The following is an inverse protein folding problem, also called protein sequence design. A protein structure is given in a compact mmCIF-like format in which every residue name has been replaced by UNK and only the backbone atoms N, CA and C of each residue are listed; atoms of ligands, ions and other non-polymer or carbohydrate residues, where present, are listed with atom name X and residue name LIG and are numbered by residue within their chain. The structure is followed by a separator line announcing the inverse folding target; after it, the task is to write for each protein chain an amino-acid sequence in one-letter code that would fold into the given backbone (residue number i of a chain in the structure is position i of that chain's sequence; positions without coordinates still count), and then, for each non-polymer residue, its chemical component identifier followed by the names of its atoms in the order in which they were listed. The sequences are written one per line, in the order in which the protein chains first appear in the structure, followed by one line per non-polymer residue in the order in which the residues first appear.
data_IF_782989720799
#
_entry.id   IF_782989720799
#
_cell.length_a   1.000
_cell.length_b   1.000
_cell.length_c   1.000
_cell.angle_alpha   90.00
_cell.angle_beta   90.00
_cell.angle_gamma   90.00
#
_symmetry.space_group_name_H-M   'P 1'
#
loop_
_entity.id
_entity.type
_entity.pdbx_description
1 polymer ?
#
# COMPACT_ATOMS: atom_id res chain seq x y z
N UNK A 1 -2.33 28.66 1.80
CA UNK A 1 -0.96 28.31 1.43
C UNK A 1 -0.92 27.39 0.89
N UNK A 2 0.74 26.95 0.50
CA UNK A 2 0.87 25.66 -0.01
C UNK A 2 1.92 25.00 0.81
N UNK A 3 1.30 23.45 1.15
CA UNK A 3 3.05 22.94 1.70
C UNK A 3 3.28 21.51 0.52
N UNK A 4 4.95 21.35 0.26
CA UNK A 4 5.08 20.49 -0.55
C UNK A 4 6.34 19.95 0.00
N UNK A 5 6.18 18.24 0.55
CA UNK A 5 6.91 17.93 1.77
C UNK A 5 7.26 16.40 1.03
N UNK A 6 8.26 16.45 1.28
CA UNK A 6 8.96 14.76 1.29
C UNK A 6 9.51 14.56 2.70
N UNK A 7 8.36 14.20 3.70
CA UNK A 7 8.77 13.84 4.78
C UNK A 7 9.86 12.37 5.41
N UNK A 8 10.69 12.26 6.15
CA UNK A 8 11.47 11.58 6.44
C UNK A 8 10.60 9.98 6.57
N UNK A 9 10.82 9.00 6.35
CA UNK A 9 9.96 7.81 6.26
C UNK A 9 10.62 7.18 7.53
N UNK A 10 10.95 7.09 9.23
CA UNK A 10 11.30 6.46 9.88
C UNK A 10 10.67 6.50 11.27
N UNK A 11 11.44 5.55 11.65
CA UNK A 11 10.66 5.15 13.06
C UNK A 11 12.12 5.71 14.17
N UNK A 12 11.98 6.72 14.99
CA UNK A 12 12.98 6.88 15.79
C UNK A 12 13.43 5.71 16.92
N UNK A 13 15.17 6.02 16.82
CA UNK A 13 15.50 5.14 17.78
C UNK A 13 15.16 5.16 19.14
N UNK A 14 14.33 4.37 19.84
CA UNK A 14 13.95 4.71 21.15
C UNK A 14 12.57 5.21 21.42
N UNK A 15 11.86 5.20 20.43
CA UNK A 15 10.08 5.41 20.26
C UNK A 15 9.96 7.03 20.28
N UNK A 16 8.85 7.32 19.85
CA UNK A 16 8.35 9.18 20.09
C UNK A 16 7.42 8.90 21.04
N UNK A 17 7.26 9.82 22.24
CA UNK A 17 5.96 9.74 22.45
C UNK A 17 5.37 11.06 22.00
N UNK A 18 4.34 11.05 20.93
CA UNK A 18 3.84 11.81 20.24
C UNK A 18 3.21 12.92 21.39
N UNK A 19 2.86 14.68 21.21
CA UNK A 19 2.28 14.99 22.13
C UNK A 19 0.43 14.98 22.03
N UNK A 20 0.50 15.52 22.64
CA UNK A 20 -1.00 15.11 22.68
C UNK A 20 -2.31 16.05 21.79
N UNK A 21 -1.13 17.54 20.84
CA UNK A 21 -2.06 17.85 20.15
C UNK A 21 -2.51 16.97 19.20
N UNK A 22 -1.65 16.24 18.90
CA UNK A 22 -1.73 15.06 17.02
C UNK A 22 -2.92 14.17 17.56
N UNK A 23 -3.75 15.23 16.29
CA UNK A 23 -4.97 14.01 16.19
C UNK A 23 -4.86 12.26 15.77
N UNK A 24 -3.83 12.07 15.49
CA UNK A 24 -3.21 10.58 15.17
C UNK A 24 -2.22 10.25 16.13
N UNK A 25 -2.53 9.47 17.51
CA UNK A 25 -1.10 9.27 17.94
C UNK A 25 -0.69 7.88 17.31
N UNK A 26 0.48 8.21 17.12
CA UNK A 26 1.54 7.25 16.18
C UNK A 26 2.96 6.93 16.40
N UNK A 27 3.66 6.55 16.67
CA UNK A 27 5.33 6.06 17.05
C UNK A 27 5.80 6.41 15.68
N UNK A 28 5.48 6.46 14.88
CA UNK A 28 5.30 6.74 13.22
C UNK A 28 5.56 8.05 12.50
N UNK A 29 7.00 8.46 12.17
CA UNK A 29 7.10 9.71 12.22
C UNK A 29 6.45 10.08 10.80
N UNK A 30 6.60 9.51 9.55
CA UNK A 30 5.36 9.36 8.28
C UNK A 30 4.03 9.56 8.40
N UNK A 31 3.30 9.20 9.90
CA UNK A 31 2.47 9.63 10.06
C UNK A 31 2.00 10.89 11.10
N UNK A 32 2.71 11.08 12.00
CA UNK A 32 2.26 12.34 12.27
C UNK A 32 3.13 13.46 11.78
N UNK A 33 3.94 13.62 10.51
CA UNK A 33 4.15 14.19 9.58
C UNK A 33 3.04 14.89 8.72
N UNK A 34 2.44 14.02 7.99
CA UNK A 34 0.87 13.73 7.52
C UNK A 34 -0.31 14.63 8.22
N UNK A 35 -0.19 13.94 9.12
CA UNK A 35 -1.37 14.52 10.34
C UNK A 35 -1.35 15.92 10.53
N UNK A 36 0.39 16.32 11.10
CA UNK A 36 0.53 17.96 11.73
C UNK A 36 0.35 18.75 10.31
N UNK A 37 0.93 18.33 9.08
CA UNK A 37 0.28 19.12 7.75
C UNK A 37 -1.04 19.80 7.36
N UNK A 38 -1.80 18.02 7.75
CA UNK A 38 -3.11 18.12 7.43
C UNK A 38 -3.88 19.36 8.23
N UNK A 39 -3.59 19.24 9.68
CA UNK A 39 -3.96 20.30 10.53
C UNK A 39 -3.61 21.59 10.83
N UNK A 40 -2.64 21.78 9.74
CA UNK A 40 -1.88 23.32 9.67
C UNK A 40 -2.22 23.73 8.25
N UNK A 41 -3.00 23.15 7.69
CA UNK A 41 -3.81 23.80 6.50
C UNK A 41 -4.93 24.94 6.53
N UNK A 42 -4.75 25.69 6.47
CA UNK A 42 -5.40 26.83 6.13
C UNK A 42 -6.92 26.78 5.32
N UNK A 43 -8.15 26.68 5.96
CA UNK A 43 -9.16 27.01 4.65
C UNK A 43 -9.41 26.64 3.44
N UNK A 44 -8.32 27.27 2.36
CA UNK A 44 -8.03 27.61 1.25
C UNK A 44 -6.83 26.63 0.95
N UNK A 45 -5.88 26.05 2.01
CA UNK A 45 -4.74 25.42 1.78
C UNK A 45 -4.91 24.16 1.18
N UNK A 46 -3.64 23.79 0.64
CA UNK A 46 -3.09 23.04 -0.51
C UNK A 46 -1.93 22.11 0.17
N UNK A 47 -1.73 20.76 -0.25
CA UNK A 47 -0.40 20.01 -0.11
C UNK A 47 -0.24 19.13 -1.06
N UNK A 48 0.85 18.71 -1.36
CA UNK A 48 1.39 17.74 -1.84
C UNK A 48 2.51 16.75 -1.26
N UNK A 49 2.02 15.70 -0.49
CA UNK A 49 2.66 15.17 0.54
C UNK A 49 3.02 13.69 -0.30
N UNK A 50 4.40 13.23 -0.16
CA UNK A 50 5.31 12.11 -0.03
C UNK A 50 5.10 11.16 0.72
N UNK A 51 4.56 10.08 0.58
CA UNK A 51 4.27 9.03 1.77
C UNK A 51 4.70 7.47 0.99
N UNK A 52 5.00 6.59 2.44
CA UNK A 52 5.32 5.44 2.20
C UNK A 52 4.09 4.98 2.48
N UNK A 53 3.97 3.33 1.13
CA UNK A 53 3.06 2.53 0.62
C UNK A 53 2.56 2.56 1.93
N UNK A 54 3.11 2.44 3.70
CA UNK A 54 2.46 2.34 4.49
C UNK A 54 1.05 2.85 4.80
N UNK A 55 1.23 4.27 4.65
CA UNK A 55 0.45 5.41 4.63
C UNK A 55 -0.78 4.64 3.81
N UNK A 56 -0.78 3.97 2.80
CA UNK A 56 -1.56 4.10 1.84
C UNK A 56 -2.57 2.88 2.40
N UNK A 57 -2.02 1.39 3.03
CA UNK A 57 -3.10 0.34 3.12
C UNK A 57 -2.67 -0.23 4.28
N UNK A 58 -1.59 0.27 4.88
CA UNK A 58 -1.55 -0.41 6.38
C UNK A 58 -2.74 -0.39 7.61
N UNK A 59 -2.85 -1.63 8.40
CA UNK A 59 -4.17 -1.97 8.80
C UNK A 59 -3.85 -1.41 10.55
N UNK A 60 -2.92 -1.09 10.25
CA UNK A 60 -2.55 -0.53 12.12
C UNK A 60 -3.32 0.98 11.98
N UNK A 61 -4.19 0.81 13.67
CA UNK A 61 -5.26 1.32 13.88
C UNK A 61 -5.00 2.81 13.28
N UNK A 62 -3.87 3.58 14.10
CA UNK A 62 -3.19 4.81 13.36
C UNK A 62 -3.41 5.30 11.90
N UNK A 63 -2.71 4.23 11.48
CA UNK A 63 -2.29 4.36 9.79
C UNK A 63 -4.49 4.62 9.36
N UNK A 64 -5.27 3.99 10.03
CA UNK A 64 -6.80 3.73 9.73
C UNK A 64 -7.26 5.13 10.08
N UNK A 65 -6.71 5.52 11.36
CA UNK A 65 -7.16 6.71 11.61
C UNK A 65 -6.96 7.72 10.41
N UNK A 66 -5.54 8.28 10.63
CA UNK A 66 -5.03 8.80 9.53
C UNK A 66 -6.14 8.78 8.36
N UNK A 67 -5.61 8.22 7.76
CA UNK A 67 -6.70 7.82 6.23
C UNK A 67 -7.97 8.34 6.49
N UNK A 68 -8.73 8.09 7.72
CA UNK A 68 -10.10 8.23 7.98
C UNK A 68 -10.22 9.94 7.69
N UNK A 69 -9.14 10.32 8.80
CA UNK A 69 -9.11 11.96 8.43
C UNK A 69 -8.73 12.57 7.24
N UNK A 70 -7.82 12.13 6.46
CA UNK A 70 -7.33 12.66 4.98
C UNK A 70 -8.60 12.29 4.26
N UNK A 71 -9.63 11.19 3.89
CA UNK A 71 -10.45 10.97 2.96
C UNK A 71 -11.80 12.10 3.78
N UNK A 72 -11.79 11.97 4.71
CA UNK A 72 -13.30 12.78 5.39
C UNK A 72 -13.40 14.44 5.17
N UNK A 73 -11.59 15.02 5.54
CA UNK A 73 -11.59 16.56 5.22
C UNK A 73 -10.51 16.80 4.66
N UNK A 74 -9.69 16.34 4.11
CA UNK A 74 -8.43 16.74 3.13
C UNK A 74 -8.12 16.53 1.94
N UNK A 75 -8.20 14.98 1.78
CA UNK A 75 -7.75 14.20 0.22
C UNK A 75 -8.71 14.30 -1.26
N UNK A 76 -8.22 14.83 -1.63
CA UNK A 76 -8.85 14.97 -3.18
C UNK A 76 -8.27 13.68 -4.33
N UNK A 77 -6.99 13.74 -4.12
CA UNK A 77 -6.17 12.47 -4.95
C UNK A 77 -4.88 12.30 -4.56
N UNK A 78 -5.07 10.89 -4.96
CA UNK A 78 -3.80 10.07 -4.78
C UNK A 78 -3.27 9.65 -5.48
N UNK A 79 -1.58 9.78 -5.78
CA UNK A 79 -0.82 9.66 -7.21
C UNK A 79 0.39 8.61 -6.72
N UNK A 80 -0.46 7.29 -7.39
CA UNK A 80 0.97 6.24 -7.06
C UNK A 80 1.84 6.03 -7.65
N UNK A 81 3.34 6.10 -7.37
CA UNK A 81 4.49 6.47 -8.18
C UNK A 81 5.01 4.52 -8.37
N UNK A 82 6.23 4.60 -9.41
CA UNK A 82 6.87 3.24 -9.42
C UNK A 82 7.71 3.13 -8.28
N UNK A 83 7.71 1.71 -8.14
CA UNK A 83 8.94 1.17 -6.89
C UNK A 83 10.17 1.42 -7.73
N UNK A 84 11.34 2.10 -6.90
CA UNK A 84 12.43 2.48 -6.81
C UNK A 84 12.76 4.42 -7.71
N UNK A 85 11.32 4.76 -7.45
CA UNK A 85 11.44 6.41 -8.41
C UNK A 85 12.55 6.82 -6.99
N UNK A 86 12.77 6.94 -6.08
CA UNK A 86 13.99 7.36 -5.35
C UNK A 86 15.38 6.17 -5.33
N UNK A 87 15.63 5.45 -6.01
CA UNK A 87 16.99 4.81 -6.56
C UNK A 87 17.52 5.76 -6.50
N UNK A 88 18.75 5.59 -6.43
CA UNK A 88 19.79 4.83 -5.38
C UNK A 88 19.04 4.76 -3.44
N UNK A 89 18.60 6.13 -3.50
CA UNK A 89 18.97 6.20 -2.16
C UNK A 89 17.56 5.38 -1.57
N UNK A 90 16.63 4.90 -2.06
CA UNK A 90 15.40 4.18 -1.31
C UNK A 90 14.36 3.54 -2.04
N UNK A 91 14.58 1.89 -2.29
CA UNK A 91 13.72 0.97 -3.00
C UNK A 91 12.36 1.20 -2.60
N UNK A 92 11.58 2.27 -1.70
CA UNK A 92 10.31 2.08 -0.74
C UNK A 92 9.96 2.43 -1.94
N UNK A 93 8.61 1.94 -2.61
CA UNK A 93 7.10 2.72 -3.58
C UNK A 93 6.60 3.52 -2.19
N UNK A 94 6.29 4.24 -2.78
CA UNK A 94 5.82 5.52 -2.42
C UNK A 94 4.60 6.10 -3.41
N UNK A 95 3.66 7.02 -2.84
CA UNK A 95 2.44 7.76 -3.34
C UNK A 95 2.40 9.13 -3.23
N UNK A 96 2.08 9.92 -3.79
CA UNK A 96 1.69 11.69 -3.46
C UNK A 96 -0.02 11.63 -3.11
N UNK A 97 0.20 11.94 -1.70
CA UNK A 97 -1.09 12.77 -1.26
C UNK A 97 -1.35 14.04 -1.75
N UNK A 98 -2.19 14.44 -2.51
CA UNK A 98 -2.84 15.61 -2.84
C UNK A 98 -4.22 15.98 -2.04
N UNK A 99 -3.79 17.21 -1.12
CA UNK A 99 -4.90 17.89 -0.23
C UNK A 99 -5.38 19.02 -0.64
N UNK A 100 -6.88 19.12 -0.70
CA UNK A 100 -7.17 20.68 -0.95
C UNK A 100 -8.31 20.49 0.02
N UNK A 101 -8.22 21.09 1.28
CA UNK A 101 -9.07 21.22 2.23
C UNK A 101 -10.70 21.82 1.97
N UNK A 102 -10.74 22.78 0.94
CA UNK A 102 -11.69 23.37 0.58
C UNK A 102 -12.74 22.58 -0.70
N UNK A 103 -11.80 21.66 -1.38
CA UNK A 103 -12.25 20.71 -2.45
C UNK A 103 -12.97 19.23 -1.62
N UNK A 104 -12.06 18.71 -0.83
CA UNK A 104 -12.36 17.90 -0.36
C UNK A 104 -13.61 17.90 0.32
N UNK A 105 -13.83 19.05 0.74
CA UNK A 105 -15.23 19.43 1.63
C UNK A 105 -16.77 19.09 0.59
N UNK A 106 -16.15 19.43 -0.71
CA UNK A 106 -17.31 19.61 -1.64
C UNK A 106 -17.26 18.51 -2.94
N UNK A 107 -16.59 17.58 -2.35
CA UNK A 107 -16.36 16.44 -3.45
C UNK A 107 -16.88 15.28 -2.58
N UNK A 108 -17.51 14.11 -3.15
CA UNK A 108 -18.08 12.88 -2.37
C UNK A 108 -16.93 12.28 -3.24
N UNK A 109 -16.03 12.09 -3.80
CA UNK A 109 -15.24 11.29 -4.59
C UNK A 109 -13.62 11.48 -4.40
N UNK A 110 -12.24 10.62 -4.62
CA UNK A 110 -11.48 10.94 -4.68
C UNK A 110 -10.77 10.30 -5.89
N UNK A 111 -10.04 10.95 -6.54
CA UNK A 111 -9.14 10.56 -8.00
C UNK A 111 -8.00 9.86 -7.60
N UNK A 112 -7.59 8.75 -7.99
CA UNK A 112 -6.41 7.31 -8.13
C UNK A 112 -6.11 7.23 -9.20
N UNK A 113 -4.46 7.96 -9.33
CA UNK A 113 -3.98 8.17 -10.38
C UNK A 113 -2.59 6.65 -10.05
N UNK A 114 -1.87 6.62 -11.57
CA UNK A 114 -1.16 5.74 -11.41
C UNK A 114 0.09 5.75 -12.50
N UNK A 115 1.14 6.44 -11.69
CA UNK A 115 2.60 6.86 -12.92
C UNK A 115 3.19 5.08 -13.04
N UNK A 116 3.01 4.85 -13.98
CA UNK A 116 4.34 3.64 -13.80
C UNK A 116 5.33 3.64 -14.88
N UNK A 117 5.48 4.77 -15.41
CA UNK A 117 7.27 5.59 -15.83
C UNK A 117 7.40 6.72 -15.49
N UNK A 118 8.59 7.25 -14.97
CA UNK A 118 8.69 8.10 -14.15
C UNK A 118 10.16 9.06 -15.37
N UNK A 119 9.90 8.69 -16.55
CA UNK A 119 11.35 8.84 -17.09
C UNK A 119 12.45 8.11 -17.55
N UNK A 120 12.65 6.95 -16.41
CA UNK A 120 13.63 6.79 -16.13
C UNK A 120 13.91 5.39 -15.57
N UNK A 121 14.66 4.65 -16.26
CA UNK A 121 14.75 3.41 -15.52
C UNK A 121 14.54 2.96 -14.22
N UNK A 122 14.19 2.16 -13.36
CA UNK A 122 13.50 1.98 -12.21
C UNK A 122 15.02 1.03 -11.11
N UNK A 123 16.01 0.95 -12.00
CA UNK A 123 17.21 0.41 -11.49
C UNK A 123 18.02 1.38 -10.93
N UNK A 124 19.30 0.93 -9.99
CA UNK A 124 20.09 1.51 -8.91
C UNK A 124 20.60 2.77 -9.95
N UNK A 125 21.30 2.61 -11.40
CA UNK A 125 21.32 3.73 -12.75
C UNK A 125 20.06 4.06 -12.68
N UNK A 126 19.52 5.27 -12.15
CA UNK A 126 18.21 5.99 -13.12
C UNK A 126 18.68 6.25 -14.06
N UNK A 127 18.56 5.69 -15.24
CA UNK A 127 19.11 6.14 -17.19
C UNK A 127 17.90 6.59 -17.38
N UNK A 128 17.84 7.75 -18.36
CA UNK A 128 16.81 8.23 -19.27
C UNK A 128 16.34 6.95 -19.86
N UNK A 129 14.98 7.38 -20.02
CA UNK A 129 14.23 6.58 -21.07
C UNK A 129 12.69 7.60 -21.65
N UNK A 130 12.51 7.09 -22.62
CA UNK A 130 11.58 7.99 -23.28
C UNK A 130 10.44 7.53 -22.72
N UNK A 131 9.70 6.85 -22.38
CA UNK A 131 8.64 6.57 -21.55
C UNK A 131 8.28 6.82 -19.93
N UNK A 132 7.53 7.94 -20.57
CA UNK A 132 7.55 9.14 -19.13
C UNK A 132 5.85 9.63 -19.05
N UNK A 133 5.31 9.08 -18.00
CA UNK A 133 3.80 9.27 -17.66
C UNK A 133 3.39 10.23 -16.88
N UNK A 134 4.45 11.42 -16.41
CA UNK A 134 4.14 12.47 -15.45
C UNK A 134 3.71 13.64 -16.21
N UNK A 135 4.14 14.12 -17.31
CA UNK A 135 3.58 14.89 -17.75
C UNK A 135 2.01 14.84 -18.37
N UNK A 136 1.76 13.66 -18.78
CA UNK A 136 -0.01 13.31 -18.51
C UNK A 136 -0.17 13.32 -17.28
N UNK A 137 0.02 12.51 -16.28
CA UNK A 137 -0.68 12.58 -14.95
C UNK A 137 -0.85 13.59 -14.62
N UNK A 138 0.41 15.06 -14.80
CA UNK A 138 -0.11 16.44 -14.11
C UNK A 138 -0.93 17.02 -14.94
N UNK A 139 -1.56 17.03 -16.03
CA UNK A 139 -2.14 17.47 -16.87
C UNK A 139 -3.83 17.06 -16.46
N UNK A 140 -4.03 15.56 -16.38
CA UNK A 140 -4.89 14.78 -15.92
C UNK A 140 -5.25 15.38 -14.41
N UNK A 141 -4.30 15.41 -13.97
CA UNK A 141 -4.84 16.09 -12.36
C UNK A 141 -5.03 17.78 -12.15
N UNK A 142 -4.61 17.74 -12.76
CA UNK A 142 -4.83 19.98 -13.53
C UNK A 142 -6.70 19.21 -13.68
N UNK A 143 -6.93 19.21 -14.87
CA UNK A 143 -8.32 19.34 -15.10
C UNK A 143 -9.52 18.68 -14.03
N UNK A 144 -8.87 17.46 -13.68
CA UNK A 144 -9.88 17.01 -12.17
C UNK A 144 -9.67 18.13 -11.24
N UNK A 145 -8.73 18.85 -10.77
CA UNK A 145 -8.79 19.65 -9.59
C UNK A 145 -9.60 21.01 -10.51
N UNK A 146 -9.70 21.29 -11.77
CA UNK A 146 -9.97 22.59 -12.23
C UNK A 146 -11.76 22.31 -12.63
N UNK A 147 -11.83 21.28 -12.85
CA UNK A 147 -13.52 20.63 -12.81
C UNK A 147 -14.37 20.69 -11.36
N UNK A 148 -13.38 20.34 -10.14
CA UNK A 148 -14.04 19.89 -8.90
C UNK A 148 -14.14 21.82 -8.41
N UNK A 149 -13.29 22.28 -8.97
CA UNK A 149 -13.39 23.83 -8.77
C UNK A 149 -14.40 24.60 -9.27
N UNK A 150 -14.69 24.54 -10.64
CA UNK A 150 -15.89 24.94 -11.27
C UNK A 150 -16.91 24.14 -11.45
N UNK A 151 -17.21 22.92 -10.11
CA UNK A 151 -18.58 22.45 -9.96
C UNK A 151 -18.94 21.72 -10.22
N UNK A 152 -18.07 21.18 -11.83
CA UNK A 152 -18.35 19.63 -12.89
C UNK A 152 -17.97 18.60 -11.68
N UNK A 153 -18.60 17.73 -12.60
CA UNK A 153 -18.67 16.20 -12.51
C UNK A 153 -17.43 15.64 -13.09
N UNK A 154 -16.52 15.82 -12.38
CA UNK A 154 -14.71 15.25 -13.47
C UNK A 154 -14.81 13.76 -14.09
N UNK A 155 -14.67 13.93 -15.33
CA UNK A 155 -14.35 12.61 -16.31
C UNK A 155 -13.41 11.72 -15.44
N UNK A 156 -13.48 10.47 -15.66
CA UNK A 156 -12.34 9.20 -15.46
C UNK A 156 -11.24 9.59 -15.77
N UNK A 157 -10.18 9.63 -14.99
CA UNK A 157 -8.91 10.05 -15.72
C UNK A 157 -8.24 8.93 -17.05
N UNK A 158 -7.72 8.77 -17.48
CA UNK A 158 -7.33 7.40 -18.11
C UNK A 158 -5.85 6.94 -17.68
N UNK A 159 -4.90 7.28 -16.89
CA UNK A 159 -3.88 7.03 -15.84
C UNK A 159 -4.93 6.88 -14.46
N UNK A 160 -5.78 6.67 -14.58
CA UNK A 160 -6.58 6.37 -13.28
C UNK A 160 -8.05 6.08 -12.72
N UNK A 161 -8.52 5.99 -11.31
CA UNK A 161 -10.14 6.41 -11.59
C UNK A 161 -10.50 7.29 -10.32
N UNK A 162 -11.71 7.12 -10.48
CA UNK A 162 -12.78 8.29 -9.40
C UNK A 162 -12.82 7.27 -8.47
N UNK A 163 -12.94 7.12 -7.12
CA UNK A 163 -13.85 6.30 -6.31
C UNK A 163 -14.47 7.59 -5.13
N UNK A 164 -15.76 6.93 -5.09
CA UNK A 164 -16.76 7.45 -4.17
C UNK A 164 -16.07 7.52 -2.77
N UNK A 165 -15.92 7.99 -1.85
CA UNK A 165 -15.56 8.38 -0.36
C UNK A 165 -16.38 6.80 0.50
N UNK A 166 -17.54 6.73 0.08
CA UNK A 166 -18.44 5.79 0.62
C UNK A 166 -17.72 4.48 0.17
N UNK A 167 -17.00 4.12 -1.19
CA UNK A 167 -16.61 3.03 -1.10
C UNK A 167 -15.73 2.80 -0.58
N UNK A 168 -14.38 3.65 -0.28
CA UNK A 168 -13.27 3.91 0.48
C UNK A 168 -13.53 3.71 1.83
N UNK A 169 -15.10 4.11 2.66
CA UNK A 169 -15.16 3.62 4.08
C UNK A 169 -15.69 2.74 4.17
N UNK A 170 -16.09 1.62 3.28
CA UNK A 170 -17.22 0.58 3.45
C UNK A 170 -16.91 -0.57 4.58
N UNK A 171 -15.56 -0.36 4.40
CA UNK A 171 -15.01 -1.98 5.27
C UNK A 171 -13.84 -1.41 6.53
N UNK A 172 -14.21 0.11 6.72
CA UNK A 172 -13.58 0.74 7.62
C UNK A 172 -11.93 0.75 7.88
N UNK A 173 -11.32 -0.02 6.52
CA UNK A 173 -10.05 0.26 6.38
C UNK A 173 -9.33 1.67 5.50
N UNK A 174 -10.41 2.18 5.05
CA UNK A 174 -9.94 3.54 4.73
C UNK A 174 -8.54 3.69 3.68
N UNK A 175 -8.47 2.36 2.95
CA UNK A 175 -7.54 2.09 1.75
C UNK A 175 -7.69 2.90 0.43
N UNK A 176 -6.16 3.70 0.55
CA UNK A 176 -5.81 4.12 -0.75
C UNK A 176 -5.31 3.82 -1.59
N UNK A 177 -4.79 2.31 -1.81
CA UNK A 177 -4.62 1.74 -3.02
C UNK A 177 -5.49 1.55 -4.24
N UNK A 178 -6.02 2.64 -5.28
CA UNK A 178 -6.72 2.62 -6.08
C UNK A 178 -6.71 1.38 -6.86
N UNK A 179 -6.06 0.51 -6.97
CA UNK A 179 -5.81 -0.64 -7.82
C UNK A 179 -7.30 -1.56 -7.22
N UNK A 180 -7.56 -1.65 -5.88
CA UNK A 180 -8.59 -2.19 -5.50
C UNK A 180 -10.22 -1.64 -5.79
N UNK A 181 -9.97 -0.45 -5.86
CA UNK A 181 -11.23 -0.13 -6.53
C UNK A 181 -11.71 -0.22 -8.08
N UNK A 182 -10.80 -0.75 -8.72
CA UNK A 182 -11.01 -0.98 -10.42
C UNK A 182 -11.69 -2.19 -9.71
N UNK A 183 -12.65 -1.87 -10.92
CA UNK A 183 -13.75 -3.15 -10.90
C UNK A 183 -12.96 -3.16 -12.31
N UNK A 184 -12.49 -5.09 -12.30
CA UNK A 184 -12.50 -5.59 -13.22
C UNK A 184 -13.43 -5.62 -14.77
N UNK A 185 -13.07 -4.60 -15.67
CA UNK A 185 -14.12 -5.18 -16.74
C UNK A 185 -13.95 -6.80 -16.98
N UNK A 186 -15.12 -6.84 -16.13
CA UNK A 186 -15.58 -8.91 -16.65
C UNK A 186 -14.93 -9.28 -18.02
N UNK A 187 -13.94 -9.33 -17.53
CA UNK A 187 -13.36 -10.35 -18.66
C UNK A 187 -14.32 -11.28 -19.24
N UNK A 188 -15.23 -11.32 -20.43
CA UNK A 188 -16.48 -12.01 -20.67
C UNK A 188 -15.58 -13.86 -20.24
N UNK A 189 -15.92 -14.43 -19.52
CA UNK A 189 -14.61 -15.92 -18.53
C UNK A 189 -16.16 -16.20 -19.74
N UNK A 190 -15.73 -17.39 -20.39
CA UNK A 190 -16.28 -18.60 -20.75
C UNK A 190 -16.94 -19.85 -19.34
N UNK A 191 -16.64 -19.45 -18.55
CA UNK A 191 -16.57 -20.11 -17.33
C UNK A 191 -17.19 -18.55 -15.87
N UNK A 192 -18.06 -19.25 -15.00
CA UNK A 192 -18.57 -18.56 -13.92
C UNK A 192 -17.71 -18.53 -12.91
N UNK A 193 -17.59 -16.66 -12.71
CA UNK A 193 -17.06 -16.70 -12.03
C UNK A 193 -17.48 -16.85 -10.35
N UNK A 194 -16.06 -17.50 -9.54
CA UNK A 194 -16.73 -17.68 -8.63
C UNK A 194 -15.59 -17.30 -7.58
N UNK A 195 -15.85 -16.72 -6.14
CA UNK A 195 -14.99 -16.00 -4.92
C UNK A 195 -14.05 -16.83 -4.56
N UNK A 196 -12.61 -17.00 -4.52
CA UNK A 196 -11.73 -17.93 -4.23
C UNK A 196 -12.04 -18.75 -2.89
N UNK A 197 -12.47 -17.83 -1.91
CA UNK A 197 -12.60 -18.58 -0.86
C UNK A 197 -13.89 -19.42 -0.72
N UNK A 198 -14.71 -19.79 -1.98
CA UNK A 198 -15.86 -20.46 -2.35
C UNK A 198 -15.42 -22.03 -2.46
N UNK A 199 -14.24 -21.87 -3.06
CA UNK A 199 -13.13 -23.02 -3.86
C UNK A 199 -12.43 -23.36 -2.93
N UNK A 200 -11.00 -22.41 -2.04
CA UNK A 200 -10.27 -22.83 -1.68
C UNK A 200 -10.40 -22.34 0.16
N UNK A 201 -9.79 -23.24 0.82
CA UNK A 201 -9.17 -22.71 2.26
C UNK A 201 -8.16 -22.24 2.52
N UNK A 202 -8.08 -20.72 2.69
CA UNK A 202 -7.32 -19.73 2.81
C UNK A 202 -6.63 -19.61 3.84
N UNK A 203 -5.46 -20.13 4.04
CA UNK A 203 -4.84 -20.59 5.90
C UNK A 203 -3.34 -19.17 5.67
N UNK A 204 -3.48 -18.58 6.73
CA UNK A 204 -1.97 -17.75 7.03
C UNK A 204 -0.90 -18.32 7.78
N UNK A 205 0.22 -18.39 7.16
CA UNK A 205 1.45 -18.63 7.46
C UNK A 205 2.28 -17.41 8.26
N UNK A 206 3.47 -17.71 9.12
CA UNK A 206 4.07 -16.64 9.79
C UNK A 206 5.48 -17.54 9.99
N UNK A 207 6.43 -16.41 10.43
CA UNK A 207 7.92 -17.38 10.91
C UNK A 207 7.65 -17.43 12.22
N UNK A 208 8.04 -18.20 12.94
CA UNK A 208 8.13 -18.72 14.31
C UNK A 208 9.23 -17.50 14.95
N UNK A 209 9.10 -17.38 15.92
CA UNK A 209 10.83 -16.26 16.65
C UNK A 209 11.74 -17.01 16.51
N UNK A 210 12.34 -16.11 16.22
CA UNK A 210 14.16 -16.33 16.05
C UNK A 210 14.38 -16.37 17.06
N UNK A 211 13.64 -15.83 18.57
CA UNK A 211 14.49 -15.72 19.64
C UNK A 211 14.21 -16.80 20.59
N UNK A 212 13.40 -17.93 20.29
CA UNK A 212 13.09 -18.77 20.93
C UNK A 212 14.00 -20.14 20.00
N UNK A 213 14.67 -20.62 21.01
CA UNK A 213 15.48 -21.24 20.24
C UNK A 213 15.11 -22.70 20.07
N UNK A 214 14.01 -23.59 20.96
CA UNK A 214 13.41 -24.30 21.25
C UNK A 214 12.45 -24.65 19.73
N UNK A 215 12.06 -23.45 19.26
CA UNK A 215 11.83 -23.70 17.87
C UNK A 215 12.80 -24.21 16.65
N UNK A 216 13.43 -24.08 16.55
CA UNK A 216 15.00 -24.03 15.68
C UNK A 216 15.65 -25.16 15.87
N UNK A 217 15.76 -25.75 17.35
CA UNK A 217 16.87 -26.96 17.71
C UNK A 217 16.21 -28.40 17.36
N UNK A 218 16.90 -29.13 17.06
CA UNK A 218 16.36 -30.26 16.31
C UNK A 218 14.89 -30.52 16.08
N UNK A 219 14.73 -29.63 15.06
CA UNK A 219 13.27 -29.38 14.27
C UNK A 219 13.07 -31.10 13.25
N UNK A 220 11.99 -31.28 13.25
CA UNK A 220 11.75 -32.29 12.23
C UNK A 220 10.73 -32.01 11.23
N UNK A 221 9.84 -31.10 11.21
CA UNK A 221 8.61 -29.60 10.60
C UNK A 221 9.80 -28.93 9.10
N UNK A 222 9.43 -28.96 8.33
CA UNK A 222 9.80 -28.77 7.11
C UNK A 222 9.26 -26.89 7.28
N UNK A 223 10.15 -25.86 7.30
CA UNK A 223 9.51 -24.50 7.21
C UNK A 223 10.22 -24.14 6.47
N UNK A 224 9.15 -23.51 5.63
CA UNK A 224 9.46 -22.58 3.79
C UNK A 224 8.81 -21.34 4.00
N UNK A 225 9.99 -20.60 3.30
CA UNK A 225 10.35 -19.07 3.10
C UNK A 225 10.65 -18.81 1.71
N UNK A 226 9.85 -17.09 1.37
CA UNK A 226 10.14 -16.94 -0.01
C UNK A 226 11.54 -16.95 -0.18
N UNK A 227 12.82 -17.28 -0.02
CA UNK A 227 14.26 -17.32 -0.10
C UNK A 227 14.29 -19.16 -0.43
N UNK A 228 13.18 -19.86 -0.24
CA UNK A 228 13.02 -21.44 -0.87
C UNK A 228 12.28 -21.73 -2.00
N UNK A 229 11.64 -20.79 -2.09
CA UNK A 229 11.24 -20.90 -3.96
C UNK A 229 11.50 -19.77 -4.46
N UNK A 230 12.26 -20.93 -6.16
CA UNK A 230 12.57 -20.23 -6.79
C UNK A 230 11.31 -19.48 -7.92
N UNK A 231 12.01 -18.56 -8.82
CA UNK A 231 11.25 -17.90 -9.75
C UNK A 231 10.35 -18.96 -10.67
N UNK A 232 10.50 -20.09 -11.02
CA UNK A 232 10.12 -21.26 -11.90
C UNK A 232 9.06 -21.93 -10.74
N UNK A 233 8.87 -21.56 -9.36
CA UNK A 233 7.74 -22.29 -8.65
C UNK A 233 7.72 -23.65 -7.93
N UNK A 234 9.67 -23.67 -7.69
CA UNK A 234 10.15 -24.77 -6.93
C UNK A 234 10.71 -24.38 -5.77
N UNK A 235 10.33 -25.48 -4.79
CA UNK A 235 11.20 -25.33 -3.62
C UNK A 235 12.12 -25.98 -3.89
N UNK A 236 13.61 -24.97 -3.54
CA UNK A 236 14.46 -25.07 -3.33
C UNK A 236 15.38 -25.62 -2.50
N UNK A 237 14.54 -25.44 -0.69
CA UNK A 237 15.16 -26.05 0.55
C UNK A 237 14.38 -25.64 1.24
N UNK A 238 14.75 -25.60 2.57
CA UNK A 238 13.76 -25.57 3.88
C UNK A 238 14.84 -25.25 4.97
N UNK A 239 13.91 -24.42 6.33
CA UNK A 239 14.64 -24.72 7.36
C UNK A 239 13.72 -25.39 8.45
N UNK A 240 14.52 -26.17 9.09
CA UNK A 240 13.54 -27.41 10.44
C UNK A 240 13.12 -26.46 11.52
N UNK A 241 12.26 -26.51 11.84
CA UNK A 241 11.65 -26.18 12.91
C UNK A 241 10.56 -27.69 14.39
N UNK A 242 10.09 -27.24 14.86
CA UNK A 242 9.86 -28.36 16.01
C UNK A 242 8.17 -28.10 15.85
N UNK A 243 7.72 -29.19 16.37
CA UNK A 243 5.99 -29.24 16.53
C UNK A 243 5.38 -28.30 17.50
N UNK A 244 6.62 -27.63 18.51
CA UNK A 244 6.14 -27.66 19.25
C UNK A 244 6.15 -25.64 18.83
N UNK A 245 7.38 -25.50 17.96
CA UNK A 245 7.00 -23.69 17.08
C UNK A 245 5.84 -23.87 16.20
N UNK A 246 5.05 -25.23 15.75
CA UNK A 246 4.14 -24.97 15.02
C UNK A 246 3.06 -24.86 15.92
N UNK A 247 2.68 -25.26 16.90
CA UNK A 247 1.64 -25.25 17.94
C UNK A 247 1.73 -23.91 18.46
N UNK A 248 2.58 -23.14 19.22
CA UNK A 248 2.93 -22.45 19.45
C UNK A 248 3.05 -21.03 18.81
N UNK A 249 3.03 -21.07 17.69
CA UNK A 249 3.35 -19.83 16.85
C UNK A 249 2.17 -19.89 15.83
N UNK A 250 1.63 -18.88 14.64
CA UNK A 250 0.63 -18.84 13.93
C UNK A 250 1.24 -19.34 12.82
N UNK A 251 2.58 -20.13 12.79
CA UNK A 251 2.74 -20.79 11.66
C UNK A 251 2.16 -21.64 11.28
N UNK A 252 1.38 -22.88 10.05
CA UNK A 252 0.47 -23.48 10.14
C UNK A 252 1.11 -24.42 9.05
N UNK A 253 0.81 -25.73 8.98
CA UNK A 253 1.34 -26.83 8.02
C UNK A 253 0.32 -26.61 6.79
N UNK A 254 0.73 -26.93 6.08
CA UNK A 254 0.11 -27.13 4.45
C UNK A 254 -0.02 -28.46 4.16
N UNK A 255 -1.00 -28.70 3.80
CA UNK A 255 -1.22 -30.09 3.44
C UNK A 255 -0.41 -30.50 1.95
N UNK A 256 -0.39 -31.30 1.89
CA UNK A 256 0.67 -32.19 0.46
C UNK A 256 -0.49 -31.54 -0.90
N UNK A 257 -0.40 -30.79 -2.10
CA UNK A 257 -0.62 -30.57 -2.67
C UNK A 257 -1.71 -29.25 -2.82
N UNK A 258 -1.41 -28.40 -1.74
CA UNK A 258 -1.47 -27.10 -1.21
C UNK A 258 -0.95 -25.77 -1.76
N UNK A 259 -1.25 -25.05 -2.39
CA UNK A 259 -0.64 -23.61 -3.42
C UNK A 259 -0.15 -22.60 -1.98
N UNK A 260 0.97 -22.95 -2.18
CA UNK A 260 1.86 -21.60 -0.97
C UNK A 260 1.93 -20.47 -1.84
N UNK A 261 1.42 -19.68 -1.69
CA UNK A 261 1.36 -18.23 -2.33
C UNK A 261 2.30 -17.22 -1.24
N UNK A 262 3.91 -16.49 -1.42
CA UNK A 262 4.01 -15.44 -1.24
C UNK A 262 3.94 -14.09 -1.13
N UNK A 263 3.05 -13.41 -0.04
CA UNK A 263 2.44 -12.11 -0.14
C UNK A 263 3.31 -11.32 0.57
N UNK A 264 4.54 -11.09 1.17
CA UNK A 264 5.27 -10.18 1.68
C UNK A 264 6.87 -10.88 0.82
N UNK A 265 7.34 -9.53 1.03
CA UNK A 265 8.75 -10.60 0.06
C UNK A 265 8.70 -10.89 -0.69
N UNK A 266 9.26 -10.25 -2.04
CA UNK A 266 8.82 -11.20 -2.86
C UNK A 266 7.17 -11.66 -3.52
N UNK A 267 6.72 -10.94 -3.32
CA UNK A 267 5.36 -11.09 -4.05
C UNK A 267 4.94 -11.63 -5.26
N UNK A 268 4.61 -12.57 -4.95
CA UNK A 268 3.79 -13.37 -6.02
C UNK A 268 4.16 -14.72 -6.59
N UNK A 269 5.78 -15.10 -6.19
CA UNK A 269 6.38 -16.23 -5.66
C UNK A 269 4.99 -17.44 -5.16
N UNK A 270 5.12 -18.27 -6.22
CA UNK A 270 4.26 -19.45 -5.68
C UNK A 270 5.09 -20.95 -5.69
N UNK A 271 4.33 -21.90 -4.91
CA UNK A 271 4.91 -23.28 -5.47
C UNK A 271 4.10 -24.33 -4.59
N UNK A 272 4.19 -25.43 -5.30
CA UNK A 272 2.95 -26.87 -4.24
C UNK A 272 3.56 -27.36 -3.56
N UNK A 273 3.11 -27.45 -2.45
CA UNK A 273 3.84 -28.35 -0.84
C UNK A 273 3.59 -29.71 -1.56
N UNK A 274 4.90 -30.61 -1.25
CA UNK A 274 5.17 -31.61 -1.53
C UNK A 274 5.01 -32.85 -0.17
#
# INVERSE_FOLDING_TARGET
DVILANPPFMSPKGGIRPHNRFTVQSKRSEVLFVDYMAEHLTPNGRAGIIVPEGIIFQSGTAYKQLRKLLVEEYLVAVVSLPAGVFNPYSGVKTSILILDRSLARRTDSIAFFKVQNDGFSLGAQRREIDKNDLPQAAREITDYLSGLRAGETPESPSLGLIVKKEKIAANGDWNLSGERYRENSVRVSHYPMVSIGDVCELIGGSTPSKRIEAYWQNGTVKWISSKHIDDRGRITGYELITKQAVDESSTRIAPSGSTIIITRVSVGKYAIAD
#
